data_IF_366307026692
#
_entry.id   IF_366307026692
#
_cell.length_a   1.000
_cell.length_b   1.000
_cell.length_c   1.000
_cell.angle_alpha   90.00
_cell.angle_beta   90.00
_cell.angle_gamma   90.00
#
_symmetry.space_group_name_H-M   'P 1'
#
loop_
_entity.id
_entity.type
_entity.pdbx_description
1 polymer ?
#
# COMPACT_ATOMS: atom_id res chain seq x y z
N UNK A 1 17.56 -14.17 22.63
CA UNK A 1 17.65 -14.64 23.92
C UNK A 1 18.44 -13.74 24.46
N UNK A 2 18.08 -13.68 25.67
CA UNK A 2 18.86 -12.89 26.87
C UNK A 2 18.85 -13.90 27.88
N UNK A 3 20.21 -14.63 28.44
CA UNK A 3 20.80 -14.95 29.41
C UNK A 3 19.88 -16.44 29.27
N UNK A 4 20.33 -16.92 27.92
CA UNK A 4 19.31 -18.27 27.50
C UNK A 4 17.34 -18.20 27.67
N UNK A 5 17.00 -17.28 28.03
CA UNK A 5 15.79 -16.92 27.87
C UNK A 5 15.33 -16.03 26.84
N UNK A 6 14.07 -16.37 25.99
CA UNK A 6 13.32 -15.83 25.10
C UNK A 6 13.21 -13.99 25.61
N UNK A 7 13.27 -13.38 25.14
CA UNK A 7 12.87 -11.58 25.57
C UNK A 7 11.84 -10.95 24.66
N UNK A 8 11.28 -10.13 24.61
CA UNK A 8 11.38 -8.89 23.50
C UNK A 8 12.16 -8.43 23.37
N UNK A 9 12.08 -8.08 21.86
CA UNK A 9 13.06 -6.88 21.13
C UNK A 9 13.35 -5.21 21.83
N UNK A 10 12.15 -5.15 22.79
CA UNK A 10 12.70 -4.19 23.36
C UNK A 10 13.42 -3.80 24.72
N UNK A 11 13.77 -4.77 24.92
CA UNK A 11 14.22 -5.48 26.37
C UNK A 11 16.11 -3.99 26.37
N UNK A 12 16.33 -3.93 27.30
CA UNK A 12 16.92 -2.79 27.76
C UNK A 12 18.01 -4.13 28.25
N UNK A 13 19.35 -4.06 27.10
CA UNK A 13 20.65 -5.01 27.67
C UNK A 13 21.66 -4.34 29.13
N UNK A 14 21.96 -5.25 29.43
CA UNK A 14 22.77 -5.07 30.81
C UNK A 14 24.17 -5.81 30.59
N UNK A 15 25.10 -4.75 31.48
CA UNK A 15 26.42 -5.28 30.83
C UNK A 15 26.94 -6.61 31.35
N UNK A 16 27.49 -7.77 30.37
CA UNK A 16 27.20 -9.13 31.28
C UNK A 16 26.34 -10.12 30.53
N UNK A 17 25.43 -9.47 30.24
CA UNK A 17 24.37 -10.05 29.92
C UNK A 17 24.86 -11.17 28.61
N UNK A 18 24.63 -12.12 28.52
CA UNK A 18 25.18 -13.08 27.11
C UNK A 18 23.60 -13.15 26.49
N UNK A 19 23.89 -12.59 24.93
CA UNK A 19 22.85 -12.00 24.05
C UNK A 19 23.40 -13.41 22.61
N UNK A 20 22.09 -13.81 22.40
CA UNK A 20 21.72 -14.87 21.03
C UNK A 20 20.71 -14.45 20.29
N UNK A 21 21.12 -14.04 18.54
CA UNK A 21 20.42 -13.35 18.15
C UNK A 21 20.17 -14.96 17.18
N UNK A 22 18.46 -15.27 17.34
CA UNK A 22 17.84 -16.11 16.59
C UNK A 22 17.44 -15.55 15.16
N UNK A 23 17.88 -15.57 14.34
CA UNK A 23 17.25 -15.32 12.47
C UNK A 23 16.51 -16.19 12.28
N UNK A 24 15.12 -15.97 11.44
CA UNK A 24 14.56 -16.41 10.87
C UNK A 24 14.15 -16.34 9.48
N UNK A 25 13.93 -17.37 8.39
CA UNK A 25 13.58 -16.68 6.83
C UNK A 25 12.80 -15.82 6.11
N UNK A 26 11.70 -15.57 7.10
CA UNK A 26 10.59 -15.13 7.21
C UNK A 26 10.18 -13.82 7.84
N UNK A 27 11.23 -13.38 8.84
CA UNK A 27 11.31 -12.10 10.19
C UNK A 27 11.39 -10.71 9.39
N UNK A 28 10.62 -10.16 9.58
CA UNK A 28 10.65 -8.73 8.56
C UNK A 28 10.78 -7.85 9.73
N UNK A 29 10.81 -6.78 9.79
CA UNK A 29 10.65 -5.62 10.69
C UNK A 29 9.41 -4.92 11.03
N UNK A 30 8.69 -4.90 11.94
CA UNK A 30 7.30 -4.43 11.96
C UNK A 30 7.41 -2.51 12.19
N UNK A 31 6.37 -1.68 11.74
CA UNK A 31 6.47 -0.44 11.92
C UNK A 31 6.23 0.00 13.48
N UNK A 32 6.11 -0.83 14.58
CA UNK A 32 6.61 -0.64 15.55
C UNK A 32 8.03 -0.80 16.24
N UNK A 33 8.75 -1.59 15.54
CA UNK A 33 10.22 -0.92 15.97
C UNK A 33 10.83 -0.13 15.92
N UNK A 34 10.46 1.00 15.34
CA UNK A 34 10.42 2.18 15.15
C UNK A 34 10.74 3.12 16.46
N UNK A 35 9.45 2.58 17.27
CA UNK A 35 9.70 2.94 18.73
C UNK A 35 10.37 3.03 19.66
N UNK A 36 11.24 1.88 19.77
CA UNK A 36 12.66 1.47 20.16
C UNK A 36 13.77 1.48 19.65
N UNK A 37 13.82 1.54 18.72
CA UNK A 37 15.31 1.97 18.23
C UNK A 37 16.16 3.17 18.51
N UNK A 38 17.11 2.90 18.96
CA UNK A 38 17.60 3.70 19.58
C UNK A 38 18.79 4.26 17.88
N UNK A 39 19.19 3.58 17.33
CA UNK A 39 20.61 3.85 16.72
C UNK A 39 20.32 4.55 15.03
N UNK A 40 20.78 5.48 14.72
CA UNK A 40 20.26 5.64 13.39
C UNK A 40 20.89 4.59 12.14
N UNK A 41 21.45 3.67 12.44
CA UNK A 41 21.83 3.07 11.33
C UNK A 41 20.26 2.03 10.99
N UNK A 42 19.56 0.83 12.36
CA UNK A 42 18.92 0.46 12.88
C UNK A 42 17.50 1.40 12.15
N UNK A 43 17.36 2.50 12.60
CA UNK A 43 15.96 3.20 11.95
C UNK A 43 15.95 3.24 10.55
N UNK A 44 17.18 4.00 9.78
CA UNK A 44 17.16 3.72 8.39
C UNK A 44 17.05 2.42 7.50
N UNK A 45 17.38 1.34 8.45
CA UNK A 45 17.22 -0.11 7.57
C UNK A 45 15.85 -0.01 7.75
N UNK A 46 15.30 0.01 8.67
CA UNK A 46 13.57 0.04 9.38
C UNK A 46 12.91 0.41 8.36
N UNK A 47 13.14 2.09 7.95
CA UNK A 47 12.64 2.37 7.13
C UNK A 47 12.87 2.59 5.51
N UNK A 48 13.96 2.07 5.24
CA UNK A 48 14.23 1.47 3.71
C UNK A 48 13.63 0.09 3.50
N UNK A 49 13.52 -0.83 4.25
CA UNK A 49 12.89 -1.73 3.86
C UNK A 49 10.83 -1.48 4.09
N UNK A 50 10.54 -0.88 5.17
CA UNK A 50 8.94 -0.45 5.16
C UNK A 50 9.02 0.66 3.68
N UNK A 51 9.39 1.25 3.37
CA UNK A 51 9.06 2.11 2.03
C UNK A 51 9.32 1.22 1.31
N UNK A 52 10.40 0.29 0.67
CA UNK A 52 10.41 -0.65 -0.12
C UNK A 52 9.10 -1.79 -0.79
N UNK A 53 8.70 -2.23 1.24
CA UNK A 53 7.36 -2.98 0.88
C UNK A 53 6.32 -2.62 0.60
N UNK A 54 6.37 -1.15 1.11
CA UNK A 54 4.84 -0.10 0.21
C UNK A 54 4.93 0.25 -0.62
N UNK A 55 6.46 0.37 -1.52
CA UNK A 55 5.91 0.47 -2.84
C UNK A 55 5.93 -1.03 -4.03
N UNK A 56 6.64 -2.25 -2.91
CA UNK A 56 5.91 -3.34 -4.16
C UNK A 56 4.35 -3.64 -3.76
N UNK A 57 3.89 -3.41 -2.46
CA UNK A 57 2.13 -3.28 -2.31
C UNK A 57 1.54 -2.88 -2.93
N UNK A 58 1.90 -1.25 -3.82
CA UNK A 58 1.27 -0.40 -4.40
C UNK A 58 1.64 -0.91 -5.92
N UNK A 59 3.01 -1.74 -6.39
CA UNK A 59 2.82 -1.99 -7.72
C UNK A 59 2.09 -3.15 -7.74
N UNK A 60 1.90 -3.98 -7.01
CA UNK A 60 0.84 -5.39 -7.01
C UNK A 60 -0.87 -4.66 -7.49
N UNK A 61 -0.88 -3.60 -6.52
CA UNK A 61 -2.35 -3.14 -6.46
C UNK A 61 -2.62 -2.44 -7.74
N UNK A 62 -1.56 -1.44 -8.29
CA UNK A 62 -1.83 -0.99 -9.42
C UNK A 62 -1.57 -2.24 -10.54
N UNK A 63 -0.84 -3.38 -10.67
CA UNK A 63 -0.86 -4.09 -11.78
C UNK A 63 -2.60 -5.26 -11.62
N UNK A 64 -3.29 -5.24 -10.48
CA UNK A 64 -4.51 -5.40 -10.15
C UNK A 64 -5.74 -4.62 -10.66
N UNK A 65 -5.33 -3.66 -10.20
CA UNK A 65 -6.59 -2.62 -11.03
C UNK A 65 -6.50 -2.25 -12.19
N UNK A 66 -5.22 -2.25 -12.69
CA UNK A 66 -5.35 -2.45 -14.39
C UNK A 66 -6.08 -4.00 -15.01
N UNK A 67 -5.68 -5.15 -14.59
CA UNK A 67 -5.76 -5.65 -15.02
C UNK A 67 -7.48 -6.37 -15.31
N UNK A 68 -8.15 -6.33 -13.80
CA UNK A 68 -9.52 -5.61 -13.39
C UNK A 68 -9.86 -4.95 -14.34
N UNK A 69 -9.43 -3.94 -14.36
CA UNK A 69 -10.10 -3.15 -15.42
C UNK A 69 -10.04 -3.24 -17.08
N UNK A 70 -9.19 -3.72 -17.24
CA UNK A 70 -8.50 -4.63 -19.13
C UNK A 70 -10.16 -5.23 -18.84
N UNK A 71 -10.11 -6.54 -17.70
CA UNK A 71 -11.19 -7.65 -17.69
C UNK A 71 -12.06 -7.04 -18.28
N UNK A 72 -13.01 -6.24 -16.75
CA UNK A 72 -14.25 -5.88 -17.33
C UNK A 72 -14.90 -4.69 -18.69
N UNK A 73 -13.42 -4.12 -19.17
CA UNK A 73 -13.80 -3.84 -20.48
C UNK A 73 -13.64 -4.17 -21.55
N UNK A 74 -13.56 -5.92 -21.71
CA UNK A 74 -12.77 -7.10 -22.28
C UNK A 74 -11.89 -6.77 -23.06
N UNK A 75 -10.94 -6.00 -22.90
CA UNK A 75 -9.95 -5.94 -23.74
C UNK A 75 -8.92 -6.69 -23.29
N UNK A 76 -8.64 -7.64 -24.24
CA UNK A 76 -8.41 -8.97 -23.50
C UNK A 76 -6.52 -8.83 -24.62
N UNK A 77 -6.82 -8.12 -25.51
CA UNK A 77 -5.11 -8.79 -26.49
C UNK A 77 -4.75 -7.68 -26.15
N UNK A 78 -4.73 -6.40 -26.03
CA UNK A 78 -4.09 -5.13 -25.46
C UNK A 78 -3.30 -4.91 -24.10
N UNK A 79 -3.31 -6.75 -23.42
CA UNK A 79 -2.83 -6.39 -22.19
C UNK A 79 -1.65 -5.81 -22.08
N UNK A 80 -0.74 -6.46 -22.91
CA UNK A 80 0.87 -5.86 -22.81
C UNK A 80 0.77 -4.59 -23.35
N UNK A 81 0.77 -3.98 -24.34
CA UNK A 81 0.61 -2.72 -24.74
C UNK A 81 -0.21 -1.66 -23.54
N UNK A 82 -0.60 -1.70 -23.03
CA UNK A 82 -1.23 -1.50 -21.12
C UNK A 82 0.20 -1.52 -20.23
N UNK A 83 0.71 -2.12 -19.97
CA UNK A 83 2.21 -2.42 -19.24
C UNK A 83 3.16 -1.58 -20.02
N UNK A 84 3.23 -1.79 -21.32
CA UNK A 84 4.26 -0.92 -21.89
C UNK A 84 4.33 0.44 -21.52
N UNK A 85 3.06 0.96 -21.63
CA UNK A 85 2.98 2.02 -21.76
C UNK A 85 3.60 2.94 -21.10
N UNK A 86 4.25 2.60 -20.09
CA UNK A 86 4.85 3.58 -18.83
C UNK A 86 6.05 4.64 -19.70
N UNK A 87 6.47 4.33 -20.52
CA UNK A 87 7.33 5.33 -21.38
C UNK A 87 6.43 6.33 -21.88
N UNK A 88 5.29 6.03 -22.76
CA UNK A 88 4.23 7.11 -22.45
C UNK A 88 3.96 8.17 -21.50
N UNK A 89 4.11 7.77 -20.62
CA UNK A 89 3.86 8.77 -19.22
C UNK A 89 5.25 9.07 -18.47
N UNK A 90 6.33 8.75 -19.24
CA UNK A 90 7.28 9.70 -18.48
C UNK A 90 7.77 8.72 -17.60
N UNK A 91 7.45 7.64 -17.44
CA UNK A 91 8.14 6.55 -16.84
C UNK A 91 8.80 5.82 -16.75
N UNK A 92 10.02 5.88 -15.73
CA UNK A 92 11.38 5.41 -16.29
C UNK A 92 11.44 3.27 -16.19
N UNK A 93 10.46 2.72 -15.89
CA UNK A 93 10.57 1.78 -15.77
C UNK A 93 8.91 1.02 -15.47
N UNK A 94 8.28 0.30 -15.69
CA UNK A 94 7.20 -0.26 -15.56
C UNK A 94 6.68 -0.33 -14.20
N UNK A 95 7.57 -0.54 -13.08
CA UNK A 95 7.26 -0.96 -11.81
C UNK A 95 6.82 0.52 -10.96
N UNK A 96 7.60 1.41 -11.52
CA UNK A 96 7.23 3.26 -11.30
C UNK A 96 5.76 3.00 -11.51
N UNK A 97 5.56 2.94 -13.13
CA UNK A 97 3.91 3.04 -13.68
C UNK A 97 2.76 2.59 -13.09
N UNK A 98 3.48 1.19 -12.34
CA UNK A 98 2.25 0.27 -12.03
C UNK A 98 2.38 0.97 -10.13
N UNK A 99 3.22 1.27 -9.90
CA UNK A 99 2.70 2.11 -8.34
C UNK A 99 2.34 3.76 -8.55
N UNK A 100 2.73 4.18 -9.65
CA UNK A 100 2.07 5.14 -9.63
C UNK A 100 0.23 5.03 -9.98
N UNK A 101 -0.25 3.77 -10.48
CA UNK A 101 -1.72 3.44 -10.86
C UNK A 101 -2.26 2.96 -9.02
N UNK A 102 -1.17 1.64 -8.39
CA UNK A 102 -1.79 1.25 -7.27
C UNK A 102 -2.03 2.69 -6.31
N UNK A 103 -1.00 3.67 -6.37
CA UNK A 103 -1.42 5.00 -5.30
C UNK A 103 -2.67 6.05 -5.95
N UNK A 104 -2.86 5.53 -7.08
CA UNK A 104 -4.11 6.70 -7.68
C UNK A 104 -3.34 7.68 -8.32
N UNK A 105 -2.24 8.00 -8.53
CA UNK A 105 -1.71 9.36 -9.27
C UNK A 105 -1.89 9.11 -10.51
N UNK A 106 -2.11 8.29 -11.10
CA UNK A 106 -2.40 8.13 -12.62
C UNK A 106 -3.85 6.99 -13.13
N UNK A 107 -4.69 7.58 -13.77
CA UNK A 107 -5.76 6.56 -13.51
C UNK A 107 -5.83 6.05 -14.94
N UNK A 108 -6.57 5.14 -15.17
CA UNK A 108 -6.59 3.86 -16.37
C UNK A 108 -7.63 4.93 -17.11
N UNK A 109 -8.46 5.88 -17.11
CA UNK A 109 -8.59 6.77 -18.14
C UNK A 109 -7.53 7.29 -19.24
N UNK A 110 -6.52 8.16 -18.74
CA UNK A 110 -5.70 9.28 -18.86
C UNK A 110 -4.70 7.95 -19.43
N UNK A 111 -4.72 6.65 -19.07
CA UNK A 111 -4.02 5.23 -20.14
C UNK A 111 -4.93 5.16 -21.11
N UNK A 112 -5.76 4.91 -20.78
CA UNK A 112 -6.52 4.24 -22.14
C UNK A 112 -6.82 5.27 -23.31
N UNK A 113 -7.25 6.42 -23.30
CA UNK A 113 -7.00 7.62 -23.77
C UNK A 113 -6.16 8.06 -24.51
N UNK A 114 -4.79 7.75 -24.04
CA UNK A 114 -3.53 7.64 -25.14
C UNK A 114 -3.39 7.01 -25.10
N UNK A 115 -3.57 5.70 -24.83
CA UNK A 115 -2.92 4.28 -25.78
C UNK A 115 -4.46 4.04 -26.98
N UNK A 116 -5.27 4.69 -27.11
CA UNK A 116 -6.53 4.68 -28.06
C UNK A 116 -7.05 6.29 -27.93
N UNK A 117 -6.64 7.03 -28.81
CA UNK A 117 -6.87 8.18 -28.61
C UNK A 117 -8.50 8.41 -29.96
N UNK A 118 -9.23 7.27 -30.65
CA UNK A 118 -10.13 7.49 -31.58
C UNK A 118 -10.94 7.02 -31.17
N UNK A 119 -10.81 6.35 -29.87
CA UNK A 119 -12.13 5.52 -28.94
C UNK A 119 -12.32 5.91 -28.09
N UNK A 120 -13.01 7.22 -28.03
CA UNK A 120 -13.73 8.66 -27.44
C UNK A 120 -15.19 7.78 -27.28
N UNK A 121 -14.85 6.40 -26.70
CA UNK A 121 -16.41 6.04 -25.73
C UNK A 121 -16.61 6.20 -24.60
N UNK A 122 -16.55 8.27 -24.45
CA UNK A 122 -15.97 8.93 -22.96
C UNK A 122 -17.11 8.75 -21.97
N UNK A 123 -18.27 8.96 -22.36
CA UNK A 123 -19.63 8.58 -21.67
C UNK A 123 -20.46 7.67 -21.73
N UNK A 124 -20.20 6.50 -21.81
CA UNK A 124 -20.66 5.41 -21.22
C UNK A 124 -21.03 4.97 -19.72
N UNK A 125 -22.72 4.37 -19.76
CA UNK A 125 -22.82 4.54 -17.95
C UNK A 125 -21.29 3.37 -17.74
N UNK A 126 -20.78 2.49 -18.67
CA UNK A 126 -19.73 1.15 -18.06
C UNK A 126 -19.11 2.03 -17.52
N UNK A 127 -18.38 2.95 -18.42
CA UNK A 127 -17.16 4.00 -17.75
C UNK A 127 -17.43 4.65 -16.45
N UNK A 128 -18.72 5.26 -16.31
CA UNK A 128 -18.89 6.21 -14.78
C UNK A 128 -19.30 5.43 -13.66
N UNK A 129 -19.54 4.22 -14.21
CA UNK A 129 -19.74 2.86 -13.11
C UNK A 129 -18.28 2.17 -12.76
N UNK A 130 -17.50 1.78 -13.71
CA UNK A 130 -16.07 2.12 -13.45
C UNK A 130 -14.94 2.77 -12.48
N UNK A 131 -15.09 4.13 -12.74
CA UNK A 131 -14.41 4.92 -12.05
C UNK A 131 -14.75 5.16 -11.08
N UNK A 132 -16.28 5.14 -10.55
CA UNK A 132 -16.50 4.81 -9.31
C UNK A 132 -16.17 3.76 -8.05
N UNK A 133 -16.10 2.77 -9.46
CA UNK A 133 -15.72 1.18 -8.58
C UNK A 133 -14.19 1.38 -7.99
N UNK A 134 -13.17 1.96 -8.71
CA UNK A 134 -11.76 2.59 -8.93
C UNK A 134 -11.56 3.55 -8.04
N UNK A 135 -12.69 4.48 -7.75
CA UNK A 135 -12.34 5.33 -6.35
C UNK A 135 -12.64 4.56 -5.15
N UNK A 136 -13.84 3.90 -5.41
CA UNK A 136 -13.74 3.34 -3.98
C UNK A 136 -12.97 2.09 -3.70
N UNK A 137 -12.16 1.65 -4.73
CA UNK A 137 -10.91 0.80 -4.13
C UNK A 137 -10.01 1.71 -3.81
N UNK A 138 -9.63 2.61 -4.48
CA UNK A 138 -8.69 3.69 -3.55
C UNK A 138 -8.70 4.32 -2.25
N UNK A 139 -10.81 4.48 -2.22
CA UNK A 139 -10.50 5.36 -0.87
C UNK A 139 -10.64 4.12 0.28
N UNK A 140 -9.71 5.09 1.18
CA UNK A 140 -9.86 3.74 2.43
C UNK A 140 -11.43 3.82 2.63
N UNK A 141 -11.64 2.43 2.52
CA UNK A 141 -13.07 1.51 3.36
C UNK A 141 -13.80 2.96 4.24
N UNK A 142 -12.66 3.23 5.07
CA UNK A 142 -13.55 4.10 6.35
C UNK A 142 -13.05 5.50 6.92
N UNK A 143 -13.04 6.50 5.93
CA UNK A 143 -13.23 7.72 5.96
C UNK A 143 -11.56 8.21 7.18
N UNK A 144 -11.53 7.45 7.90
CA UNK A 144 -9.91 7.67 8.95
C UNK A 144 -8.80 7.60 9.02
N UNK A 145 -7.86 8.80 8.69
CA UNK A 145 -6.64 9.08 8.57
C UNK A 145 -6.26 9.29 10.13
N UNK A 146 -5.20 7.54 10.05
CA UNK A 146 -4.57 7.69 11.64
C UNK A 146 -3.50 8.11 10.87
N UNK A 147 -2.78 9.06 11.02
CA UNK A 147 -1.31 9.51 11.09
C UNK A 147 -0.46 8.66 10.11
N UNK A 148 -1.21 8.39 8.44
CA UNK A 148 -0.42 8.26 7.29
C UNK A 148 -0.32 6.81 7.40
N UNK A 149 -1.10 5.98 7.57
CA UNK A 149 -1.44 4.64 7.93
C UNK A 149 -2.04 4.48 6.96
N UNK A 150 -2.26 4.32 5.70
CA UNK A 150 -3.71 4.12 5.09
C UNK A 150 -3.84 2.57 5.01
N UNK A 151 -4.62 1.64 5.86
CA UNK A 151 -5.00 0.18 5.47
C UNK A 151 -4.86 -0.38 7.07
N UNK A 152 -5.49 0.21 8.02
CA UNK A 152 -6.17 -0.53 9.53
C UNK A 152 -7.49 -0.77 8.67
N UNK A 153 -7.85 -2.40 9.15
CA UNK A 153 -8.97 -2.64 9.61
C UNK A 153 -9.58 -2.13 10.43
N UNK A 154 -10.57 -1.35 10.49
CA UNK A 154 -11.35 -0.10 11.57
C UNK A 154 -12.27 -0.95 12.19
N UNK A 155 -12.94 -1.47 13.09
CA UNK A 155 -14.65 -1.36 13.59
C UNK A 155 -14.78 -0.62 14.71
N UNK A 156 -15.45 -0.24 14.58
CA UNK A 156 -16.58 0.87 15.12
C UNK A 156 -17.18 0.00 16.01
N UNK A 157 -17.27 0.75 17.45
CA UNK A 157 -17.90 0.29 18.47
C UNK A 157 -19.19 0.47 18.30
N UNK A 158 -20.15 -0.66 18.52
CA UNK A 158 -21.13 -0.68 18.48
C UNK A 158 -22.25 0.43 19.54
N UNK A 159 -21.45 1.31 20.17
CA UNK A 159 -21.94 1.77 21.25
C UNK A 159 -21.91 3.56 20.75
N UNK A 160 -20.90 4.03 19.88
CA UNK A 160 -20.99 5.05 19.16
C UNK A 160 -20.52 5.19 17.22
N UNK A 161 -21.29 5.68 16.57
CA UNK A 161 -21.12 6.19 15.26
C UNK A 161 -20.37 7.44 14.66
N UNK A 162 -18.92 7.47 14.60
CA UNK A 162 -18.69 9.08 14.77
C UNK A 162 -18.68 9.05 13.66
N UNK A 163 -18.99 10.79 13.23
CA UNK A 163 -18.89 11.32 12.44
C UNK A 163 -17.45 12.40 11.61
N UNK A 164 -17.46 12.37 10.61
CA UNK A 164 -15.99 12.60 9.90
C UNK A 164 -15.94 14.03 10.58
N UNK A 165 -15.13 14.83 11.79
CA UNK A 165 -14.94 15.48 12.42
C UNK A 165 -14.94 15.14 13.67
N UNK A 166 -15.27 14.31 14.08
CA UNK A 166 -15.19 13.86 15.68
C UNK A 166 -13.54 13.45 15.48
N UNK A 167 -13.26 13.48 17.02
CA UNK A 167 -12.34 13.21 17.86
C UNK A 167 -12.37 11.59 18.45
N UNK A 168 -11.59 10.93 18.28
CA UNK A 168 -12.07 9.51 17.83
C UNK A 168 -10.55 9.03 19.32
N UNK A 169 -10.52 8.13 19.56
CA UNK A 169 -9.81 7.35 20.63
C UNK A 169 -9.69 5.56 20.10
N UNK A 170 -9.09 5.20 19.60
CA UNK A 170 -9.00 3.55 19.38
C UNK A 170 -7.63 2.80 19.82
N UNK A 171 -8.19 1.15 20.09
CA UNK A 171 -7.23 0.50 20.46
C UNK A 171 -6.71 -0.28 19.47
N UNK A 172 -5.42 -0.53 19.19
CA UNK A 172 -4.94 -1.73 18.22
C UNK A 172 -5.06 -2.97 18.77
N UNK A 173 -6.13 -3.88 18.69
CA UNK A 173 -6.49 -5.28 18.86
C UNK A 173 -5.37 -5.82 17.64
N UNK A 174 -4.82 -7.30 18.14
CA UNK A 174 -4.18 -8.74 17.53
C UNK A 174 -4.80 -9.39 17.14
#
# INVERSE_FOLDING_TARGET
>A
KVNHQLVTLNVELKSGDMVEIITGKKQTPSINWQKFVVTSKARNSINKYLKNESVNESIKLGKEILFKTLRRLKIYNLKQEYLDAFSNFGFNNQDSYLSAIGHGNLSFREIHNKINPNNLAQDTPAYKKLENAIENVLRPKDGILLDGINNLMIKYGKCCSPIPGDDVTGFVTR
#
